data_IF_177052472001
#
_entry.id   IF_177052472001
#
_cell.length_a   1.000
_cell.length_b   1.000
_cell.length_c   1.000
_cell.angle_alpha   90.00
_cell.angle_beta   90.00
_cell.angle_gamma   90.00
#
_symmetry.space_group_name_H-M   'P 1'
#
loop_
_entity.id
_entity.type
_entity.pdbx_description
1 polymer ?
#
# COMPACT_ATOMS: atom_id res chain seq x y z
N UNK A 1 -23.77 -5.68 -13.01
CA UNK A 1 -23.85 -4.13 -12.78
C UNK A 1 -22.38 -3.93 -13.18
N UNK A 2 -21.46 -3.08 -14.43
CA UNK A 2 -20.47 -2.93 -15.04
C UNK A 2 -19.46 -1.41 -13.93
N UNK A 3 -18.93 -1.96 -13.26
CA UNK A 3 -17.79 -1.02 -12.88
C UNK A 3 -17.12 -0.24 -13.90
N UNK A 4 -16.75 0.88 -13.60
CA UNK A 4 -16.33 1.87 -14.25
C UNK A 4 -15.65 2.63 -13.82
N UNK A 5 -13.81 2.52 -13.82
CA UNK A 5 -13.18 3.59 -13.31
C UNK A 5 -11.99 4.33 -13.69
N UNK A 6 -12.11 5.33 -13.25
CA UNK A 6 -10.90 6.81 -13.65
C UNK A 6 -9.74 6.61 -12.52
N UNK A 7 -8.58 6.79 -13.24
CA UNK A 7 -7.50 7.19 -12.62
C UNK A 7 -6.40 8.34 -13.38
N UNK A 8 -5.64 8.84 -12.76
CA UNK A 8 -5.07 10.04 -13.05
C UNK A 8 -4.08 9.65 -12.05
N UNK A 9 -2.38 10.35 -12.33
CA UNK A 9 -1.65 9.68 -12.17
C UNK A 9 -0.17 11.20 -12.15
N UNK A 10 0.01 11.92 -11.52
CA UNK A 10 1.96 12.57 -11.74
C UNK A 10 2.82 12.48 -10.59
N UNK A 11 3.96 11.83 -11.19
CA UNK A 11 4.73 11.53 -10.58
C UNK A 11 6.41 12.91 -10.74
N UNK A 12 6.76 12.97 -9.93
CA UNK A 12 8.19 13.60 -9.69
C UNK A 12 9.33 13.12 -9.06
N UNK A 13 10.45 13.31 -9.99
CA UNK A 13 11.63 13.15 -9.22
C UNK A 13 12.59 13.56 -9.05
N UNK A 14 13.38 14.16 -8.11
CA UNK A 14 14.73 15.01 -8.40
C UNK A 14 15.70 14.38 -7.64
N UNK A 15 16.64 14.75 -8.14
CA UNK A 15 18.17 13.97 -7.67
C UNK A 15 18.71 15.05 -6.76
N UNK A 16 19.73 14.86 -5.61
CA UNK A 16 19.84 15.67 -4.86
C UNK A 16 21.92 15.94 -4.76
N UNK A 17 22.02 16.89 -4.99
CA UNK A 17 23.78 17.11 -4.76
C UNK A 17 24.63 16.12 -4.26
N UNK A 18 24.08 15.22 -3.05
CA UNK A 18 24.80 14.13 -2.86
C UNK A 18 24.38 12.78 -3.07
N UNK A 19 24.08 12.87 -4.23
CA UNK A 19 23.82 11.25 -5.33
C UNK A 19 22.70 10.58 -4.72
N UNK A 20 21.31 11.26 -3.61
CA UNK A 20 20.33 10.61 -3.28
C UNK A 20 19.37 11.21 -4.42
N UNK A 21 17.93 10.15 -4.22
CA UNK A 21 17.02 10.66 -5.39
C UNK A 21 16.21 10.60 -4.55
N UNK A 22 14.76 12.29 -4.52
CA UNK A 22 13.47 11.67 -3.72
C UNK A 22 12.36 11.51 -4.65
N UNK A 23 11.38 10.66 -4.81
CA UNK A 23 10.60 10.67 -5.82
C UNK A 23 8.96 11.06 -4.71
N UNK A 24 8.30 11.54 -5.64
CA UNK A 24 6.35 11.86 -5.09
C UNK A 24 5.61 11.31 -6.21
N UNK A 25 4.66 10.79 -5.90
CA UNK A 25 3.48 10.22 -6.71
C UNK A 25 1.99 10.17 -5.71
N UNK A 26 1.41 10.78 -6.67
CA UNK A 26 -0.12 11.02 -6.81
C UNK A 26 -1.17 10.70 -7.61
N UNK A 27 -1.60 9.95 -6.71
CA UNK A 27 -2.97 9.41 -7.58
C UNK A 27 -4.61 9.10 -7.46
N UNK A 28 -4.82 9.81 -7.88
CA UNK A 28 -6.42 9.68 -7.97
C UNK A 28 -6.99 9.10 -8.45
N UNK A 29 -8.22 8.35 -8.15
CA UNK A 29 -9.24 7.22 -8.55
C UNK A 29 -10.28 7.41 -8.44
N UNK A 30 -11.54 7.23 -9.36
CA UNK A 30 -13.10 7.39 -8.70
C UNK A 30 -13.28 6.64 -9.87
N UNK A 31 -14.88 5.85 -9.60
CA UNK A 31 -15.55 5.13 -10.25
C UNK A 31 -16.94 5.14 -10.13
N UNK A 32 -17.86 4.43 -10.62
CA UNK A 32 -19.55 4.50 -10.94
C UNK A 32 -20.28 3.92 -9.81
N UNK A 33 -19.21 3.17 -8.44
CA UNK A 33 -19.97 2.82 -7.49
C UNK A 33 -19.57 3.93 -6.44
N UNK A 34 -19.32 5.27 -6.72
CA UNK A 34 -19.02 5.99 -5.76
C UNK A 34 -17.74 5.95 -5.36
N UNK A 35 -16.58 5.51 -5.29
CA UNK A 35 -15.71 5.68 -4.60
C UNK A 35 -14.92 6.66 -5.01
N UNK A 36 -14.20 7.19 -4.24
CA UNK A 36 -12.77 8.20 -4.27
C UNK A 36 -12.11 7.93 -3.52
N UNK A 37 -10.72 7.75 -4.41
CA UNK A 37 -9.61 6.96 -3.93
C UNK A 37 -8.40 8.17 -4.16
N UNK A 38 -7.22 8.06 -3.22
CA UNK A 38 -5.95 8.82 -3.43
C UNK A 38 -4.78 8.31 -2.77
N UNK A 39 -3.77 8.35 -3.17
CA UNK A 39 -2.59 8.05 -2.56
C UNK A 39 -1.32 9.01 -2.82
N UNK A 40 -1.33 8.70 -1.73
CA UNK A 40 0.64 9.59 -1.91
C UNK A 40 1.45 8.95 -1.67
N UNK A 41 2.66 8.65 -2.71
CA UNK A 41 3.89 8.37 -2.41
C UNK A 41 4.64 8.91 -2.40
N UNK A 42 5.72 8.68 -1.20
CA UNK A 42 7.15 9.62 -1.06
C UNK A 42 7.73 8.19 -0.81
N UNK A 43 9.39 8.24 -1.91
CA UNK A 43 10.43 7.63 -1.69
C UNK A 43 11.59 8.53 -1.73
N UNK A 44 12.62 7.69 -1.10
CA UNK A 44 14.09 8.17 -0.84
C UNK A 44 15.05 6.99 -1.35
N UNK A 45 15.89 7.41 -2.18
CA UNK A 45 16.85 6.11 -2.51
C UNK A 45 18.21 7.23 -2.23
N UNK A 46 19.04 6.54 -1.45
CA UNK A 46 20.35 6.77 -1.12
C UNK A 46 21.35 5.29 -1.41
N UNK A 47 22.34 5.76 -2.45
CA UNK A 47 23.25 4.68 -2.95
C UNK A 47 24.33 5.45 -1.99
N UNK A 48 24.99 4.21 -1.52
CA UNK A 48 26.19 4.19 -0.42
C UNK A 48 27.24 3.23 -0.85
N UNK A 49 28.73 3.63 -1.03
CA UNK A 49 30.16 3.84 -1.72
C UNK A 49 29.31 3.14 -2.75
N UNK A 50 30.01 1.88 -3.49
CA UNK A 50 29.90 1.70 -5.06
C UNK A 50 29.27 0.45 -4.98
N UNK A 51 28.64 -0.29 -3.48
CA UNK A 51 27.91 -1.39 -3.63
C UNK A 51 26.28 -1.77 -3.30
N UNK A 52 26.29 -0.36 -2.28
CA UNK A 52 25.06 -0.28 -1.38
C UNK A 52 24.37 0.55 -2.04
N UNK A 53 22.80 0.15 -2.12
CA UNK A 53 21.84 1.42 -2.39
C UNK A 53 20.45 1.06 -1.07
N UNK A 54 20.66 2.26 -0.55
CA UNK A 54 19.05 2.02 0.47
C UNK A 54 18.12 2.85 -0.22
N UNK A 55 17.25 2.65 0.52
CA UNK A 55 15.99 2.49 0.18
C UNK A 55 14.91 3.08 1.59
N UNK A 56 13.92 4.12 1.59
CA UNK A 56 12.88 4.65 2.29
C UNK A 56 11.57 4.98 1.54
N UNK A 57 10.26 4.78 1.92
CA UNK A 57 9.46 4.77 1.21
C UNK A 57 7.89 5.14 2.23
N UNK A 58 7.10 5.94 1.68
CA UNK A 58 5.70 5.98 2.77
C UNK A 58 5.26 6.11 1.75
N UNK A 59 3.63 5.28 1.93
CA UNK A 59 2.16 5.30 1.42
C UNK A 59 1.47 5.30 2.02
N UNK A 60 0.41 6.88 1.80
CA UNK A 60 -0.44 6.97 2.06
C UNK A 60 -1.93 6.58 1.42
N UNK A 61 -2.86 6.09 1.84
CA UNK A 61 -3.87 5.90 1.08
C UNK A 61 -5.30 5.73 1.68
N UNK A 62 -6.28 6.72 0.94
CA UNK A 62 -7.65 6.89 1.54
C UNK A 62 -8.48 6.65 0.86
N UNK A 63 -9.66 5.77 1.00
CA UNK A 63 -10.77 6.29 0.31
C UNK A 63 -12.09 6.21 0.94
N UNK A 64 -13.06 7.03 0.00
CA UNK A 64 -14.81 6.74 0.56
C UNK A 64 -15.31 5.15 0.54
N UNK A 65 -16.40 5.28 0.89
CA UNK A 65 -16.97 3.66 0.61
C UNK A 65 -17.96 4.00 -0.58
N UNK A 66 -18.37 2.98 -0.62
CA UNK A 66 -19.20 2.35 -2.68
C UNK A 66 -20.52 3.48 -2.21
N UNK A 67 -21.11 3.46 -2.60
CA UNK A 67 -22.45 3.99 -2.43
C UNK A 67 -23.64 3.39 -2.19
N UNK A 68 -23.26 1.84 -2.05
CA UNK A 68 -24.48 0.58 -2.03
C UNK A 68 -23.81 -0.37 -0.57
N UNK A 69 -22.99 0.33 -0.15
CA UNK A 69 -22.05 0.08 1.04
C UNK A 69 -22.55 0.36 2.42
N UNK A 70 -22.89 -0.35 3.25
CA UNK A 70 -22.91 -0.49 4.98
C UNK A 70 -22.67 -1.59 5.74
N UNK A 71 -22.27 -1.38 6.90
CA UNK A 71 -21.48 -1.82 7.79
C UNK A 71 -23.08 -2.69 8.68
N UNK A 72 -24.25 -2.06 8.83
CA UNK A 72 -25.22 -2.54 9.78
C UNK A 72 -26.48 -2.16 8.53
N UNK A 73 -27.50 -3.11 8.21
CA UNK A 73 -28.73 -2.77 7.56
C UNK A 73 -29.76 -2.78 8.16
N UNK A 74 -30.65 -1.66 8.26
CA UNK A 74 -31.85 -1.59 9.13
C UNK A 74 -32.69 -2.89 9.21
N UNK A 75 -33.22 -3.55 7.66
CA UNK A 75 -33.67 -4.70 7.56
C UNK A 75 -33.52 -5.27 6.15
N UNK A 76 -33.96 -6.51 5.82
CA UNK A 76 -33.64 -7.13 4.82
C UNK A 76 -34.15 -6.56 3.78
N UNK A 77 -33.67 -6.05 2.29
CA UNK A 77 -34.06 -5.25 1.32
C UNK A 77 -33.99 -3.54 1.63
N UNK A 78 -33.17 -3.46 2.52
CA UNK A 78 -33.46 -1.52 2.36
C UNK A 78 -32.75 -1.32 1.82
N UNK A 79 -31.93 -1.54 0.54
CA UNK A 79 -31.14 -0.91 -0.97
C UNK A 79 -31.95 -1.93 -1.52
N UNK A 80 -31.73 -1.59 -2.96
CA UNK A 80 -31.53 -2.72 -4.32
C UNK A 80 -30.51 -3.29 -4.56
N UNK A 81 -29.00 -3.07 -4.10
CA UNK A 81 -27.84 -3.17 -3.81
C UNK A 81 -27.28 -3.57 -2.66
N UNK A 82 -26.64 -4.37 -1.81
CA UNK A 82 -26.49 -4.51 -0.39
C UNK A 82 -24.87 -5.23 -0.19
N UNK A 83 -24.32 -4.97 0.17
CA UNK A 83 -22.83 -4.77 0.42
C UNK A 83 -22.24 -4.65 1.76
N UNK A 84 -21.34 -5.23 2.80
CA UNK A 84 -20.78 -5.39 3.82
C UNK A 84 -19.18 -6.03 3.65
N UNK A 85 -19.17 -5.48 2.12
CA UNK A 85 -17.46 -5.98 1.60
C UNK A 85 -16.56 -5.02 2.36
N UNK A 86 -15.66 -5.04 3.12
CA UNK A 86 -14.78 -4.45 3.98
C UNK A 86 -13.80 -3.80 2.72
N UNK A 87 -13.68 -4.35 1.42
CA UNK A 87 -12.93 -3.59 0.25
C UNK A 87 -13.68 -2.20 -0.09
N UNK A 88 -14.97 -2.04 0.24
CA UNK A 88 -15.80 -1.31 -0.38
C UNK A 88 -16.17 -0.26 1.02
N UNK A 89 -15.77 -0.31 1.89
CA UNK A 89 -15.64 0.56 3.13
C UNK A 89 -14.37 1.98 3.21
N UNK A 90 -15.14 2.67 3.74
CA UNK A 90 -14.43 3.66 4.31
C UNK A 90 -12.82 3.46 5.00
N UNK A 91 -11.70 3.24 4.54
CA UNK A 91 -10.78 3.12 5.00
C UNK A 91 -9.33 4.01 4.63
N UNK A 92 -8.35 4.31 5.81
CA UNK A 92 -7.24 4.73 5.22
C UNK A 92 -6.06 3.35 5.75
N UNK A 93 -4.80 3.56 4.99
CA UNK A 93 -3.62 2.74 5.24
C UNK A 93 -2.21 3.80 5.09
N UNK A 94 -1.32 3.21 5.79
CA UNK A 94 -0.31 3.43 5.82
C UNK A 94 0.65 2.49 5.76
N UNK A 95 1.50 2.54 4.55
CA UNK A 95 2.69 1.75 4.51
C UNK A 95 3.88 2.11 4.34
N UNK A 96 4.69 1.52 5.45
CA UNK A 96 5.68 2.38 5.60
C UNK A 96 7.06 0.94 5.37
N UNK A 97 8.02 1.35 3.95
CA UNK A 97 9.09 0.47 3.82
C UNK A 97 10.27 1.30 3.94
N UNK A 98 11.33 -0.05 4.09
CA UNK A 98 12.53 0.31 3.95
C UNK A 98 13.03 -1.24 3.41
N UNK A 99 14.20 -0.41 2.39
CA UNK A 99 15.07 -1.55 1.73
C UNK A 99 16.64 -1.34 1.41
N UNK A 100 17.20 -2.44 1.54
CA UNK A 100 18.71 -2.33 1.19
C UNK A 100 19.12 -3.19 0.24
N UNK A 101 19.59 -3.06 -0.57
CA UNK A 101 20.39 -3.56 -2.32
C UNK A 101 21.94 -3.57 -2.11
N UNK A 102 22.57 -4.67 -2.03
CA UNK A 102 23.97 -4.99 -1.99
C UNK A 102 24.37 -5.82 -3.59
N UNK A 103 25.09 -4.99 -3.63
CA UNK A 103 25.77 -5.44 -5.63
C UNK A 103 27.23 -5.92 -5.45
N UNK A 104 27.57 -7.32 -5.44
CA UNK A 104 28.55 -8.24 -5.84
C UNK A 104 29.01 -8.97 -6.71
N UNK A 105 30.59 -9.17 -6.93
CA UNK A 105 30.97 -9.64 -8.07
C UNK A 105 31.80 -10.79 -7.41
N UNK A 106 31.06 -11.82 -7.85
CA UNK A 106 31.73 -13.31 -7.55
C UNK A 106 33.19 -13.45 -8.24
N UNK A 107 34.26 -14.16 -7.45
CA UNK A 107 35.51 -14.61 -7.99
C UNK A 107 35.01 -15.56 -8.45
N UNK A 108 33.97 -16.23 -8.07
CA UNK A 108 33.78 -17.70 -8.64
C UNK A 108 32.39 -17.87 -8.42
N UNK A 109 31.42 -18.57 -9.01
CA UNK A 109 31.81 -19.26 -10.86
C UNK A 109 31.98 -18.49 -11.75
N UNK A 110 32.94 -18.22 -12.22
CA UNK A 110 33.79 -17.25 -14.02
C UNK A 110 32.58 -16.69 -15.00
N UNK A 111 31.56 -17.57 -14.97
CA UNK A 111 29.96 -17.21 -15.89
C UNK A 111 28.88 -16.50 -14.95
N UNK A 112 29.39 -16.04 -13.93
CA UNK A 112 28.70 -14.91 -12.91
C UNK A 112 29.28 -13.55 -13.06
N UNK A 113 28.91 -13.03 -13.79
CA UNK A 113 29.73 -11.34 -13.71
C UNK A 113 29.19 -10.69 -12.67
N UNK A 114 27.89 -10.45 -11.95
CA UNK A 114 27.45 -9.89 -10.73
C UNK A 114 26.31 -10.09 -10.23
N UNK A 115 25.92 -10.28 -9.32
CA UNK A 115 24.83 -10.65 -8.25
C UNK A 115 24.30 -9.73 -7.50
N UNK A 116 23.39 -9.33 -6.77
CA UNK A 116 22.68 -8.46 -6.19
C UNK A 116 21.82 -9.35 -5.04
N UNK A 117 21.67 -9.01 -3.94
CA UNK A 117 21.36 -8.83 -2.77
C UNK A 117 20.30 -8.19 -2.38
N UNK A 118 18.97 -8.31 -2.30
CA UNK A 118 17.80 -7.40 -1.51
C UNK A 118 17.32 -7.46 -0.29
N UNK A 119 16.86 -7.10 0.36
CA UNK A 119 16.10 -7.24 1.73
C UNK A 119 15.07 -5.85 1.79
N UNK A 120 14.26 -5.99 1.64
CA UNK A 120 13.05 -5.10 2.00
C UNK A 120 12.03 -5.32 2.88
N UNK A 121 11.50 -4.24 3.98
CA UNK A 121 10.28 -4.48 4.98
C UNK A 121 9.52 -3.48 5.12
N UNK A 122 8.45 -3.76 5.18
CA UNK A 122 7.54 -3.18 4.83
C UNK A 122 6.56 -3.29 6.18
N UNK A 123 6.08 -2.53 6.94
CA UNK A 123 4.80 -2.30 7.61
C UNK A 123 3.67 -1.45 6.87
N UNK A 124 2.48 -2.51 6.88
CA UNK A 124 1.20 -1.97 6.48
C UNK A 124 0.71 -1.60 7.78
N UNK A 125 -0.47 -0.77 8.28
CA UNK A 125 -1.72 -0.57 8.53
C UNK A 125 -2.94 -0.09 8.03
N UNK A 126 -3.90 -0.35 8.02
CA UNK A 126 -5.38 -0.15 7.55
C UNK A 126 -6.45 0.13 8.94
N UNK A 127 -6.71 1.32 9.08
CA UNK A 127 -7.75 1.90 9.87
C UNK A 127 -8.93 2.11 9.18
N UNK A 128 -10.12 1.06 9.18
CA UNK A 128 -11.40 1.47 8.51
C UNK A 128 -12.01 2.30 9.52
N UNK A 129 -13.18 3.02 8.80
CA UNK A 129 -13.59 4.19 9.59
C UNK A 129 -15.14 4.19 9.55
N UNK A 130 -15.95 3.06 8.84
CA UNK A 130 -17.39 2.57 8.71
C UNK A 130 -17.59 1.14 8.56
N UNK A 131 -16.42 0.09 9.05
CA UNK A 131 -16.32 -1.45 9.45
C UNK A 131 -15.59 -1.46 10.40
N UNK A 132 -17.16 -2.30 11.12
CA UNK A 132 -16.50 -2.70 12.41
C UNK A 132 -16.18 -4.21 12.65
N UNK A 133 -15.23 -4.44 13.86
CA UNK A 133 -14.67 -5.76 14.37
C UNK A 133 -16.20 -6.85 14.61
N UNK A 134 -16.90 -7.66 13.75
CA UNK A 134 -17.44 -8.49 14.67
C UNK A 134 -17.20 -9.76 15.06
N UNK A 135 -15.50 -10.02 15.10
CA UNK A 135 -15.26 -10.87 16.25
C UNK A 135 -15.16 -10.32 17.66
N UNK A 136 -15.21 -8.81 18.31
CA UNK A 136 -15.31 -8.60 18.66
C UNK A 136 -16.97 -8.10 19.43
N UNK A 137 -17.91 -9.28 19.94
CA UNK A 137 -18.62 -8.57 20.83
C UNK A 137 -19.21 -7.93 21.21
N UNK A 138 -19.86 -6.77 21.13
CA UNK A 138 -20.71 -5.75 21.92
C UNK A 138 -22.30 -6.30 22.29
N UNK A 139 -22.79 -5.72 23.35
CA UNK A 139 -24.37 -5.91 23.62
C UNK A 139 -24.74 -4.91 22.36
N UNK A 140 -24.31 -4.14 22.37
CA UNK A 140 -25.45 -3.54 21.42
C UNK A 140 -24.53 -3.24 19.73
N UNK A 141 -25.35 -4.06 18.90
CA UNK A 141 -25.00 -4.04 17.79
C UNK A 141 -24.90 -3.03 16.70
N UNK A 142 -23.57 -2.42 16.08
CA UNK A 142 -22.67 -1.45 16.17
C UNK A 142 -22.06 -0.39 16.98
N UNK A 143 -21.78 -1.34 18.17
CA UNK A 143 -20.82 -0.28 19.34
C UNK A 143 -19.73 -1.15 18.84
N UNK A 144 -19.67 -1.95 18.19
CA UNK A 144 -18.27 -2.84 18.06
C UNK A 144 -17.17 -1.99 17.46
N UNK A 145 -16.08 -1.89 18.04
CA UNK A 145 -14.57 -1.18 17.48
C UNK A 145 -14.91 -1.61 16.10
N UNK A 146 -14.07 -0.13 15.41
CA UNK A 146 -13.65 -0.07 14.14
C UNK A 146 -12.52 -1.21 14.07
N UNK A 147 -12.71 -1.78 12.45
CA UNK A 147 -11.63 -2.63 12.45
C UNK A 147 -10.18 -2.16 11.97
N UNK A 148 -9.01 -2.83 12.23
CA UNK A 148 -8.11 -2.38 12.12
C UNK A 148 -7.09 -3.03 11.95
N UNK A 149 -5.71 -3.62 10.51
CA UNK A 149 -4.83 -4.50 10.15
C UNK A 149 -3.87 -4.40 10.61
N UNK A 150 -2.82 -4.44 11.31
CA UNK A 150 -1.45 -4.76 11.08
C UNK A 150 -0.58 -5.54 10.65
N UNK A 151 0.23 -5.53 9.08
CA UNK A 151 0.97 -6.77 8.49
C UNK A 151 2.15 -6.04 8.81
N UNK A 152 3.22 -6.97 8.76
CA UNK A 152 4.64 -6.63 8.36
C UNK A 152 4.87 -7.60 7.45
N UNK A 153 5.60 -7.32 6.19
CA UNK A 153 6.07 -7.58 5.21
C UNK A 153 7.51 -7.85 4.95
N UNK A 154 8.48 -8.96 4.98
CA UNK A 154 9.34 -9.15 4.70
C UNK A 154 10.30 -9.82 3.68
N UNK A 155 10.39 -9.13 2.74
CA UNK A 155 10.62 -10.00 1.43
C UNK A 155 12.51 -9.99 1.23
N UNK A 156 13.41 -10.92 0.79
CA UNK A 156 14.40 -11.16 0.60
C UNK A 156 14.52 -12.11 -1.19
N UNK A 157 15.51 -11.03 -2.02
CA UNK A 157 15.65 -11.33 -3.12
C UNK A 157 17.40 -11.66 -3.34
N UNK A 158 17.48 -12.53 -4.36
CA UNK A 158 18.88 -12.53 -4.49
C UNK A 158 18.76 -12.79 -6.57
N UNK A 159 19.54 -12.19 -7.33
CA UNK A 159 19.59 -12.24 -8.78
C UNK A 159 21.18 -11.97 -8.79
N UNK A 160 21.31 -12.76 -9.71
CA UNK A 160 22.49 -13.42 -10.71
C UNK A 160 22.53 -12.85 -12.21
N UNK A 161 23.69 -12.15 -12.73
CA UNK A 161 23.89 -11.89 -14.21
C UNK A 161 24.38 -12.68 -14.81
N UNK A 162 24.85 -13.54 -15.69
CA UNK A 162 25.56 -14.02 -16.25
C UNK A 162 25.87 -13.16 -17.91
#
# INVERSE_FOLDING_TARGET
NTRTGNAGSGQLKYYLPWHAAVDGNYRLYSDTWGILANTVKLGYTQPLFTAWTLEATARYYWQSHANFYSDLYPYQNSQNFLSRDRELAQFRSLTLGLGASWEFHPAWPHWVDKGTLNLNFNHLRIDYQDFHDNLILSVIPGDEPLYTLDANVTQFFISFWY
#
